data_IF_325790982167
#
_entry.id   IF_325790982167
#
_cell.length_a   1.000
_cell.length_b   1.000
_cell.length_c   1.000
_cell.angle_alpha   90.00
_cell.angle_beta   90.00
_cell.angle_gamma   90.00
#
_symmetry.space_group_name_H-M   'P 1'
#
loop_
_entity.id
_entity.type
_entity.pdbx_description
1 polymer ?
#
# COMPACT_ATOMS: atom_id res chain seq x y z
N UNK A 1 -37.74 37.78 5.66
CA UNK A 1 -37.71 36.37 5.16
C UNK A 1 -36.42 36.26 4.29
N UNK A 2 -35.77 37.40 3.56
CA UNK A 2 -34.69 37.38 2.47
C UNK A 2 -33.45 36.91 2.89
N UNK A 3 -32.52 37.46 4.06
CA UNK A 3 -31.76 37.39 5.09
C UNK A 3 -31.50 35.23 4.83
N UNK A 4 -32.93 34.92 5.39
CA UNK A 4 -33.39 33.38 5.79
C UNK A 4 -32.77 32.20 4.54
N UNK A 5 -33.27 32.98 3.47
CA UNK A 5 -32.76 32.20 2.27
C UNK A 5 -31.45 32.51 2.07
N UNK A 6 -30.81 33.84 1.93
CA UNK A 6 -29.06 33.82 1.70
C UNK A 6 -28.09 32.54 2.85
N UNK A 7 -28.79 32.58 4.18
CA UNK A 7 -27.94 32.30 5.04
C UNK A 7 -28.26 30.93 4.63
N UNK A 8 -29.33 30.24 3.48
CA UNK A 8 -29.42 28.72 3.28
C UNK A 8 -28.72 28.39 2.02
N UNK A 9 -28.18 29.26 1.09
CA UNK A 9 -27.85 29.77 -0.07
C UNK A 9 -26.19 29.23 0.03
N UNK A 10 -25.58 30.12 0.93
CA UNK A 10 -24.12 30.16 1.51
C UNK A 10 -23.86 28.88 2.50
N UNK A 11 -24.69 28.42 2.94
CA UNK A 11 -24.39 27.36 4.10
C UNK A 11 -24.53 25.38 2.69
N UNK A 12 -25.56 25.82 1.84
CA UNK A 12 -25.21 24.76 0.64
C UNK A 12 -24.01 25.11 -0.13
N UNK A 13 -23.84 26.17 -0.64
CA UNK A 13 -22.38 26.40 -1.18
C UNK A 13 -21.08 25.82 -0.25
N UNK A 14 -21.06 26.14 1.01
CA UNK A 14 -20.16 25.66 1.97
C UNK A 14 -20.11 24.36 1.87
N UNK A 15 -21.17 23.31 2.36
CA UNK A 15 -21.19 22.02 1.71
C UNK A 15 -20.64 21.77 0.65
N UNK A 16 -21.33 22.38 -0.24
CA UNK A 16 -20.78 21.40 -1.90
C UNK A 16 -18.89 21.95 -2.06
N UNK A 17 -18.65 22.96 -1.65
CA UNK A 17 -17.46 23.55 -1.44
C UNK A 17 -16.23 22.59 -1.09
N UNK A 18 -17.24 22.01 0.28
CA UNK A 18 -16.43 20.73 1.32
C UNK A 18 -16.17 19.47 0.43
N UNK A 19 -17.28 18.85 -0.15
CA UNK A 19 -17.28 17.90 -0.64
C UNK A 19 -16.53 18.02 -1.80
N UNK A 20 -15.78 19.03 -3.12
CA UNK A 20 -15.06 19.22 -4.03
C UNK A 20 -13.98 19.04 -3.37
N UNK A 21 -13.48 19.72 -2.23
CA UNK A 21 -12.38 20.32 -1.16
C UNK A 21 -11.55 18.83 -1.07
N UNK A 22 -12.85 17.50 -0.28
CA UNK A 22 -12.43 16.51 0.27
C UNK A 22 -12.30 15.38 -1.55
N UNK A 23 -12.64 15.87 -2.69
CA UNK A 23 -12.50 14.73 -3.56
C UNK A 23 -11.66 15.00 -4.59
N UNK A 24 -11.15 16.25 -4.71
CA UNK A 24 -9.91 17.25 -5.00
C UNK A 24 -8.41 16.90 -4.61
N UNK A 25 -8.91 16.95 -3.23
CA UNK A 25 -7.51 17.56 -2.58
C UNK A 25 -7.14 16.57 -1.28
N UNK A 26 -7.83 15.81 -0.68
CA UNK A 26 -7.84 14.91 0.46
C UNK A 26 -6.67 13.82 0.29
N UNK A 27 -6.08 13.66 0.83
CA UNK A 27 -5.17 12.53 0.33
C UNK A 27 -5.58 11.23 1.29
N UNK A 28 -5.52 10.13 0.79
CA UNK A 28 -5.84 8.82 1.36
C UNK A 28 -4.81 7.95 1.62
N UNK A 29 -5.18 6.86 1.93
CA UNK A 29 -4.16 5.70 1.78
C UNK A 29 -4.57 4.36 0.75
N UNK A 30 -3.96 4.59 -0.44
CA UNK A 30 -4.42 3.39 -1.50
C UNK A 30 -3.29 2.08 -1.17
N UNK A 31 -4.17 1.01 -1.21
CA UNK A 31 -3.33 0.00 -1.52
C UNK A 31 -3.35 -0.29 -3.21
N UNK A 32 -1.97 -0.51 -3.08
CA UNK A 32 -1.31 -0.79 -4.14
C UNK A 32 -1.30 -2.12 -4.99
N UNK A 33 -0.80 -2.85 -4.59
CA UNK A 33 -0.43 -4.30 -4.38
C UNK A 33 -0.37 -5.49 -3.21
N UNK A 34 -0.77 -6.12 -3.63
CA UNK A 34 -0.85 -7.53 -2.62
C UNK A 34 -0.93 -8.47 -2.53
N UNK A 35 0.44 -9.08 -2.81
CA UNK A 35 1.02 -10.89 -2.91
C UNK A 35 0.26 -11.23 -1.49
N UNK A 36 -0.79 -12.37 -1.83
CA UNK A 36 -1.18 -12.89 -0.72
C UNK A 36 -0.66 -14.70 -0.82
N UNK A 37 0.30 -15.02 -0.35
CA UNK A 37 0.96 -16.51 -0.05
C UNK A 37 1.39 -16.26 0.65
N UNK A 38 0.84 -17.35 1.58
CA UNK A 38 1.85 -17.34 3.24
C UNK A 38 2.16 -18.88 3.07
N UNK A 39 3.67 -19.20 2.01
CA UNK A 39 4.14 -21.06 2.26
C UNK A 39 5.01 -20.86 2.80
N UNK A 40 6.09 -20.18 3.51
CA UNK A 40 7.05 -20.11 3.10
C UNK A 40 8.25 -18.86 4.44
N UNK A 41 8.31 -18.96 5.58
CA UNK A 41 8.48 -18.12 6.74
C UNK A 41 10.06 -18.05 6.53
N UNK A 42 10.45 -16.67 5.84
CA UNK A 42 11.95 -16.52 5.85
C UNK A 42 12.43 -15.73 7.17
N UNK A 43 13.61 -16.92 7.74
CA UNK A 43 14.14 -16.20 8.80
C UNK A 43 14.27 -14.68 9.11
N UNK A 44 14.18 -13.91 10.37
CA UNK A 44 15.06 -12.90 10.42
C UNK A 44 15.90 -12.87 11.26
N UNK A 45 16.31 -14.06 12.42
CA UNK A 45 17.30 -14.14 13.36
C UNK A 45 18.13 -14.88 12.86
N UNK A 46 19.47 -14.41 13.97
CA UNK A 46 20.75 -15.17 13.48
C UNK A 46 21.69 -13.69 12.91
N UNK A 47 22.99 -13.62 12.86
CA UNK A 47 23.80 -13.02 12.33
C UNK A 47 23.65 -12.56 10.96
N UNK A 48 23.85 -11.44 10.62
CA UNK A 48 23.72 -10.60 9.40
C UNK A 48 22.45 -10.89 8.32
N UNK A 49 21.32 -11.97 9.67
CA UNK A 49 19.84 -11.92 8.41
C UNK A 49 19.17 -11.21 8.15
N UNK A 50 19.19 -10.79 6.92
CA UNK A 50 18.01 -9.74 6.07
C UNK A 50 17.09 -10.52 5.46
N UNK A 51 15.84 -9.64 4.87
CA UNK A 51 14.99 -9.92 3.85
C UNK A 51 14.85 -8.86 3.47
N UNK A 52 14.63 -8.81 2.06
CA UNK A 52 14.52 -7.72 1.28
C UNK A 52 13.90 -7.71 -0.40
N UNK A 53 12.84 -6.81 -0.11
CA UNK A 53 12.01 -6.66 -1.33
C UNK A 53 11.90 -5.82 -2.45
N UNK A 54 12.21 -5.86 -3.61
CA UNK A 54 12.38 -4.91 -4.72
C UNK A 54 10.73 -4.59 -4.95
N UNK A 55 10.21 -3.38 -4.96
CA UNK A 55 8.65 -2.91 -5.03
C UNK A 55 8.93 -1.49 -5.66
N UNK A 56 7.35 -1.42 -6.28
CA UNK A 56 7.16 0.07 -6.81
C UNK A 56 6.13 0.92 -6.45
N UNK A 57 6.17 1.88 -6.17
CA UNK A 57 4.99 2.79 -5.59
C UNK A 57 4.33 3.89 -7.00
N UNK A 58 3.33 3.84 -7.17
CA UNK A 58 2.49 5.13 -8.44
C UNK A 58 2.51 6.44 -7.60
N UNK A 59 2.34 6.31 -6.32
CA UNK A 59 2.39 7.27 -5.60
C UNK A 59 3.28 7.71 -4.24
N UNK A 60 3.06 8.89 -3.60
CA UNK A 60 4.13 9.40 -2.42
C UNK A 60 3.59 7.89 -1.58
N UNK A 61 4.62 6.98 -0.91
CA UNK A 61 4.70 5.99 -0.05
C UNK A 61 4.36 6.39 0.71
N UNK A 62 3.01 5.81 1.79
CA UNK A 62 2.50 6.31 3.08
C UNK A 62 3.03 5.08 4.14
N UNK A 63 2.77 3.61 3.73
CA UNK A 63 2.90 2.54 5.10
C UNK A 63 3.19 1.05 4.06
N UNK A 64 3.94 0.59 4.56
CA UNK A 64 4.34 -0.79 3.82
C UNK A 64 3.78 -1.90 5.15
N UNK A 65 2.67 -2.77 4.89
CA UNK A 65 2.18 -3.70 5.69
C UNK A 65 3.22 -5.01 5.67
N UNK A 66 3.84 -5.72 6.28
CA UNK A 66 4.82 -7.07 6.09
C UNK A 66 3.48 -8.06 6.98
N UNK A 67 3.36 -9.19 6.49
CA UNK A 67 3.13 -10.44 7.22
C UNK A 67 3.98 -11.31 8.33
N UNK A 68 4.30 -11.13 8.96
CA UNK A 68 5.50 -11.93 10.36
C UNK A 68 5.11 -13.09 10.77
N UNK A 69 5.90 -13.72 11.25
CA UNK A 69 5.78 -14.93 11.76
C UNK A 69 6.48 -14.63 13.27
N UNK A 70 5.84 -14.92 14.44
CA UNK A 70 7.30 -14.92 15.84
C UNK A 70 7.12 -16.38 16.49
N UNK A 71 6.08 -17.15 15.37
CA UNK A 71 6.36 -18.59 15.71
C UNK A 71 5.93 -19.32 17.14
N UNK A 72 4.90 -18.36 17.32
CA UNK A 72 3.98 -18.66 19.08
C UNK A 72 4.31 -17.45 20.02
N UNK A 73 5.75 -17.62 19.80
CA UNK A 73 6.70 -16.85 21.19
C UNK A 73 6.76 -15.18 20.31
N UNK A 74 5.87 -14.30 21.32
CA UNK A 74 6.34 -13.22 21.32
C UNK A 74 7.35 -12.48 22.19
N UNK A 75 8.07 -11.58 20.90
CA UNK A 75 9.36 -11.39 21.43
C UNK A 75 9.23 -10.50 22.29
N UNK A 76 9.63 -10.62 23.65
CA UNK A 76 9.67 -9.98 24.94
C UNK A 76 10.41 -8.10 24.40
N UNK A 77 11.35 -8.07 23.83
CA UNK A 77 12.32 -7.09 23.47
C UNK A 77 13.24 -7.68 21.96
N UNK A 78 13.49 -5.79 21.33
CA UNK A 78 14.44 -6.68 20.12
C UNK A 78 13.42 -5.07 19.32
N UNK A 79 14.59 -5.52 18.28
CA UNK A 79 14.05 -4.06 17.28
C UNK A 79 14.19 -4.45 15.95
N UNK A 80 13.10 -4.27 15.22
CA UNK A 80 12.28 -4.59 13.75
C UNK A 80 13.35 -3.36 13.18
N UNK A 81 14.44 -3.60 12.33
CA UNK A 81 14.57 -2.39 11.23
C UNK A 81 14.23 -2.14 9.84
N UNK A 82 13.28 -0.98 9.55
CA UNK A 82 12.70 -1.26 7.78
C UNK A 82 14.04 -0.15 7.24
N UNK A 83 14.37 -0.71 6.41
CA UNK A 83 15.03 0.34 5.90
C UNK A 83 14.92 0.24 4.25
N UNK A 84 14.52 1.60 3.51
CA UNK A 84 14.04 1.83 2.04
C UNK A 84 15.36 2.32 1.57
N UNK A 85 15.57 1.44 0.11
CA UNK A 85 16.77 2.61 -0.76
C UNK A 85 15.86 2.56 -1.79
N UNK A 86 16.79 3.25 -2.66
CA UNK A 86 16.14 3.96 -4.24
C UNK A 86 16.67 3.01 -5.26
N UNK A 87 16.49 1.94 -5.44
CA UNK A 87 17.15 1.55 -6.49
C UNK A 87 17.07 1.65 -8.29
N UNK A 88 18.13 2.49 -8.89
CA UNK A 88 18.82 2.61 -9.91
C UNK A 88 17.66 2.33 -11.01
N UNK A 89 17.11 3.52 -11.38
CA UNK A 89 16.44 3.49 -12.41
C UNK A 89 16.31 2.45 -13.52
N UNK A 90 16.16 1.04 -13.71
CA UNK A 90 15.97 0.33 -14.76
C UNK A 90 14.32 0.20 -14.67
N UNK A 91 13.95 1.09 -15.71
CA UNK A 91 12.30 0.39 -16.25
C UNK A 91 12.41 -0.58 -16.28
N UNK A 92 11.63 -1.43 -15.34
CA UNK A 92 11.24 -3.13 -15.95
C UNK A 92 10.54 -2.85 -17.21
N UNK A 93 11.00 -3.33 -18.17
CA UNK A 93 10.58 -3.41 -19.66
C UNK A 93 9.11 -3.52 -19.92
N UNK A 94 7.96 -3.18 -19.45
CA UNK A 94 6.68 -2.76 -19.52
C UNK A 94 6.04 -4.23 -21.01
N UNK A 95 7.28 -3.97 -22.27
CA UNK A 95 6.89 -5.06 -23.10
C UNK A 95 7.40 -6.28 -22.95
N UNK A 96 8.08 -6.74 -21.94
CA UNK A 96 8.50 -8.12 -21.21
C UNK A 96 7.32 -8.77 -20.52
N UNK A 97 6.71 -7.68 -19.89
CA UNK A 97 5.23 -8.20 -18.98
C UNK A 97 4.09 -8.84 -19.68
N UNK A 98 4.15 -7.58 -21.21
CA UNK A 98 3.01 -8.44 -21.62
C UNK A 98 2.88 -9.92 -22.47
N UNK A 99 4.27 -10.48 -22.92
CA UNK A 99 4.72 -11.27 -23.63
C UNK A 99 4.84 -12.18 -21.95
N UNK A 100 4.96 -12.36 -20.96
CA UNK A 100 4.60 -13.30 -19.75
C UNK A 100 2.98 -14.17 -19.61
N UNK A 101 1.87 -12.84 -19.27
CA UNK A 101 0.67 -13.35 -19.76
C UNK A 101 0.20 -14.46 -20.53
N UNK A 102 1.06 -14.09 -22.00
CA UNK A 102 -0.03 -14.58 -23.00
C UNK A 102 1.20 -16.20 -23.89
N UNK A 103 1.95 -16.60 -22.17
CA UNK A 103 2.29 -17.89 -22.82
C UNK A 103 1.95 -18.82 -21.77
N UNK A 104 0.89 -19.49 -22.09
CA UNK A 104 -0.09 -20.95 -21.67
C UNK A 104 1.67 -21.99 -22.27
N UNK A 105 2.22 -22.22 -21.37
CA UNK A 105 3.38 -23.98 -22.14
C UNK A 105 4.63 -23.27 -21.40
N UNK A 106 5.46 -24.53 -20.71
CA UNK A 106 6.88 -24.82 -20.50
C UNK A 106 7.90 -23.35 -20.45
N UNK A 107 8.28 -22.93 -19.43
CA UNK A 107 9.21 -21.63 -18.96
C UNK A 107 10.35 -22.81 -19.09
N UNK A 108 11.35 -22.61 -20.20
CA UNK A 108 12.60 -22.28 -19.77
C UNK A 108 12.80 -20.93 -19.47
N UNK A 109 13.53 -20.80 -18.06
CA UNK A 109 14.00 -19.62 -17.73
C UNK A 109 15.61 -19.63 -18.03
N UNK A 110 15.68 -17.87 -18.78
CA UNK A 110 16.71 -17.93 -18.76
C UNK A 110 17.39 -17.57 -17.89
N UNK A 111 19.06 -18.57 -17.49
CA UNK A 111 19.70 -18.24 -16.70
C UNK A 111 20.50 -16.66 -16.03
N UNK A 112 19.25 -16.33 -16.22
CA UNK A 112 20.51 -14.55 -15.84
C UNK A 112 21.45 -15.06 -14.60
N UNK A 113 22.57 -14.56 -15.09
CA UNK A 113 24.09 -14.28 -13.98
C UNK A 113 23.29 -13.58 -12.88
N UNK A 114 23.66 -14.30 -11.58
CA UNK A 114 23.43 -13.64 -10.32
C UNK A 114 24.01 -12.33 -10.24
N UNK A 115 23.63 -10.97 -10.56
CA UNK A 115 23.91 -10.01 -9.57
C UNK A 115 24.65 -9.88 -8.61
N UNK A 116 25.46 -10.10 -7.96
CA UNK A 116 26.22 -9.72 -6.82
C UNK A 116 25.90 -8.40 -6.32
N UNK A 117 24.87 -8.54 -5.16
CA UNK A 117 24.95 -7.27 -3.92
C UNK A 117 24.33 -5.75 -4.68
N UNK A 118 23.86 -5.42 -3.67
CA UNK A 118 23.55 -4.08 -3.65
C UNK A 118 24.28 -2.77 -4.52
N UNK A 119 23.51 -2.89 -5.49
CA UNK A 119 24.61 -1.39 -6.30
C UNK A 119 25.37 -0.58 -5.62
N UNK A 120 26.25 -0.61 -5.75
CA UNK A 120 26.92 0.51 -4.75
C UNK A 120 26.69 1.83 -5.87
N UNK A 121 25.67 2.39 -5.43
CA UNK A 121 24.99 3.27 -5.94
C UNK A 121 23.04 3.20 -5.30
N UNK A 122 23.11 2.58 -4.36
CA UNK A 122 21.97 2.61 -3.94
C UNK A 122 21.44 3.57 -2.83
N UNK A 123 20.68 4.39 -3.40
CA UNK A 123 20.77 5.81 -2.26
C UNK A 123 20.02 5.29 -0.93
N UNK A 124 20.23 5.47 0.06
CA UNK A 124 20.04 5.17 1.69
C UNK A 124 18.45 6.24 1.89
N UNK A 125 17.07 5.99 1.51
CA UNK A 125 16.18 7.07 1.62
C UNK A 125 15.51 6.97 2.92
N UNK A 126 15.00 6.09 3.30
CA UNK A 126 14.00 6.14 5.06
C UNK A 126 15.29 4.67 5.71
N UNK A 127 15.16 5.28 6.80
CA UNK A 127 15.57 3.90 7.86
C UNK A 127 14.90 4.76 9.03
N UNK A 128 14.12 3.36 9.87
CA UNK A 128 13.39 3.05 11.26
C UNK A 128 13.29 2.42 11.97
N UNK A 129 13.64 2.41 12.94
CA UNK A 129 13.29 1.08 14.29
C UNK A 129 12.26 1.14 14.62
N UNK A 130 11.31 0.21 15.07
CA UNK A 130 10.07 -0.04 15.71
C UNK A 130 10.20 -1.38 16.52
N UNK A 131 9.79 -1.30 17.18
CA UNK A 131 9.32 -2.25 18.55
C UNK A 131 8.98 -3.34 17.82
N UNK A 132 9.75 -4.65 18.38
CA UNK A 132 9.62 -6.42 17.83
C UNK A 132 8.06 -6.53 18.48
N UNK A 133 8.38 -6.27 20.32
CA UNK A 133 7.30 -6.53 21.03
C UNK A 133 5.75 -6.42 20.94
N UNK A 134 5.56 -5.68 19.33
CA UNK A 134 4.32 -5.86 19.17
C UNK A 134 3.59 -6.40 18.27
N UNK A 135 4.98 -7.52 16.97
CA UNK A 135 4.65 -8.37 16.19
C UNK A 135 3.45 -9.50 16.80
N UNK A 136 2.61 -9.51 16.09
CA UNK A 136 1.66 -10.60 16.17
C UNK A 136 2.16 -11.74 15.45
N UNK A 137 1.52 -13.01 15.73
CA UNK A 137 1.94 -13.99 14.95
C UNK A 137 0.90 -14.41 13.53
N UNK A 138 1.43 -14.63 12.21
CA UNK A 138 0.46 -14.21 10.92
C UNK A 138 -0.14 -13.60 10.92
N UNK A 139 0.17 -12.00 11.17
CA UNK A 139 -0.50 -10.59 11.00
C UNK A 139 0.34 -9.92 10.25
N UNK A 140 -0.48 -8.96 9.71
CA UNK A 140 0.42 -8.03 9.01
C UNK A 140 1.04 -6.91 9.80
N UNK A 141 2.03 -6.82 10.37
CA UNK A 141 3.01 -5.58 11.41
C UNK A 141 2.92 -4.55 9.93
N UNK A 142 2.51 -3.36 10.47
CA UNK A 142 2.48 -1.81 10.07
C UNK A 142 3.62 -1.25 10.39
N UNK A 143 4.50 -0.82 9.08
CA UNK A 143 5.53 0.38 8.82
C UNK A 143 4.56 1.39 8.34
N UNK A 144 4.81 2.77 9.32
CA UNK A 144 4.25 4.21 8.79
C UNK A 144 5.58 4.60 8.40
N UNK A 145 5.27 4.99 7.36
CA UNK A 145 6.63 6.21 6.74
C UNK A 145 6.47 7.50 6.36
N UNK A 146 7.25 8.20 7.97
CA UNK A 146 6.84 9.47 7.72
C UNK A 146 7.34 10.24 7.02
N UNK A 147 8.52 9.79 6.47
CA UNK A 147 9.27 10.82 5.45
C UNK A 147 8.50 11.10 3.93
N UNK A 148 8.81 11.70 3.38
CA UNK A 148 8.54 11.99 1.91
C UNK A 148 8.81 11.14 1.16
N UNK A 149 8.46 10.03 0.59
CA UNK A 149 9.10 8.84 -0.45
C UNK A 149 8.35 9.54 -1.92
N UNK A 150 8.73 9.89 -2.87
CA UNK A 150 7.44 9.88 -4.09
C UNK A 150 7.64 8.66 -4.68
N UNK A 151 6.67 8.79 -5.54
CA UNK A 151 6.94 7.90 -6.41
C UNK A 151 7.94 6.95 -7.50
N UNK A 152 8.48 5.94 -7.55
CA UNK A 152 9.47 5.37 -8.24
C UNK A 152 9.74 3.50 -7.39
N UNK A 153 10.91 3.09 -7.65
CA UNK A 153 10.95 1.72 -7.63
C UNK A 153 11.91 1.53 -6.52
N UNK A 154 11.94 1.15 -5.66
CA UNK A 154 12.28 1.03 -4.20
C UNK A 154 13.06 -0.62 -3.90
N UNK A 155 13.79 -0.53 -2.85
CA UNK A 155 14.22 -1.95 -2.19
C UNK A 155 13.96 -1.45 -0.83
N UNK A 156 12.69 -2.24 -0.35
CA UNK A 156 12.71 -2.46 1.34
C UNK A 156 13.86 -3.34 1.58
N UNK A 157 14.34 -3.30 3.21
CA UNK A 157 15.11 -4.42 3.37
C UNK A 157 14.67 -4.52 5.33
N UNK A 158 14.51 -5.60 5.52
CA UNK A 158 13.95 -6.26 6.99
C UNK A 158 15.20 -6.59 7.62
N UNK A 159 15.67 -6.26 9.01
CA UNK A 159 16.63 -7.09 9.72
C UNK A 159 15.63 -7.06 11.14
N UNK A 160 16.34 -8.43 11.73
CA UNK A 160 15.67 -8.33 13.33
C UNK A 160 17.01 -8.12 13.96
N UNK A 161 16.69 -7.51 15.50
CA UNK A 161 17.99 -6.98 16.51
C UNK A 161 17.32 -7.67 17.33
N UNK A 162 17.38 -9.25 17.82
CA UNK A 162 16.57 -9.52 19.31
C UNK A 162 17.64 -9.52 20.43
N UNK A 163 17.18 -9.14 21.76
CA UNK A 163 17.84 -8.96 23.45
C UNK A 163 17.95 -10.39 23.54
N UNK A 164 16.81 -10.82 23.22
CA UNK A 164 17.15 -12.33 24.06
C UNK A 164 17.16 -13.60 22.58
N UNK A 165 18.12 -14.32 22.30
CA UNK A 165 18.27 -15.14 21.60
C UNK A 165 17.73 -16.31 21.36
N UNK A 166 16.33 -16.32 21.78
CA UNK A 166 15.26 -17.42 21.86
C UNK A 166 13.80 -16.47 20.63
N UNK A 167 14.35 -15.58 20.79
CA UNK A 167 13.67 -14.47 20.08
C UNK A 167 13.44 -14.32 18.73
N UNK A 168 12.15 -14.99 17.71
CA UNK A 168 12.83 -15.69 16.62
C UNK A 168 11.55 -14.82 15.93
N UNK A 169 11.45 -13.83 14.62
CA UNK A 169 11.14 -13.63 14.05
C UNK A 169 11.12 -13.92 12.48
N UNK A 170 9.95 -13.77 11.30
CA UNK A 170 9.98 -14.29 10.20
C UNK A 170 9.38 -13.55 9.16
N UNK A 171 9.58 -12.83 7.98
CA UNK A 171 8.81 -12.48 6.90
C UNK A 171 7.84 -14.14 6.05
N UNK A 172 7.01 -13.60 6.20
CA UNK A 172 6.07 -14.57 5.19
C UNK A 172 6.49 -14.56 3.49
N UNK A 173 6.49 -15.66 2.91
CA UNK A 173 7.01 -15.24 1.74
C UNK A 173 6.36 -16.49 0.84
N UNK A 174 5.77 -16.40 -0.83
CA UNK A 174 5.38 -17.35 -1.40
C UNK A 174 6.26 -17.76 -2.42
N UNK A 175 6.66 -19.05 -2.90
CA UNK A 175 7.53 -19.90 -3.77
C UNK A 175 6.88 -18.57 -5.12
N UNK A 176 5.56 -18.15 -5.63
CA UNK A 176 5.42 -18.12 -6.70
C UNK A 176 6.04 -16.46 -7.01
N UNK A 177 6.68 -16.33 -7.93
CA UNK A 177 6.74 -14.83 -8.28
C UNK A 177 5.69 -13.96 -8.85
N UNK A 178 4.82 -13.37 -8.03
CA UNK A 178 3.32 -13.14 -8.29
C UNK A 178 3.40 -11.26 -8.48
N UNK A 179 4.59 -10.55 -7.65
CA UNK A 179 4.65 -9.36 -7.97
C UNK A 179 5.59 -8.86 -8.76
N UNK A 180 4.88 -8.53 -9.79
CA UNK A 180 5.41 -7.74 -11.41
C UNK A 180 6.61 -6.95 -11.52
N UNK A 181 7.06 -6.85 -10.58
CA UNK A 181 7.71 -4.90 -10.03
C UNK A 181 8.79 -5.49 -9.35
N UNK A 182 9.34 -6.38 -9.22
CA UNK A 182 10.80 -6.37 -8.71
C UNK A 182 11.19 -8.13 -8.00
N UNK A 183 12.35 -8.24 -7.37
CA UNK A 183 12.66 -9.35 -6.88
C UNK A 183 12.76 -9.64 -4.96
N UNK A 184 12.73 -10.77 -4.76
CA UNK A 184 13.04 -11.16 -3.08
C UNK A 184 14.37 -11.57 -3.30
N UNK A 185 14.85 -11.09 -2.04
CA UNK A 185 16.51 -11.43 -1.59
C UNK A 185 16.12 -12.17 -0.25
N UNK A 186 17.13 -13.34 0.23
CA UNK A 186 17.52 -13.16 1.75
C UNK A 186 19.05 -13.63 1.61
N UNK A 187 19.70 -12.40 3.09
CA UNK A 187 21.09 -12.61 2.89
C UNK A 187 21.91 -11.74 1.58
N UNK A 188 21.24 -11.16 0.58
CA UNK A 188 22.07 -10.57 -0.10
C UNK A 188 21.88 -11.53 -1.64
N UNK A 189 21.23 -12.55 -1.48
CA UNK A 189 20.64 -13.29 -2.48
C UNK A 189 19.58 -13.28 -3.11
N UNK A 190 19.55 -13.17 -4.31
CA UNK A 190 18.16 -13.43 -5.25
C UNK A 190 17.29 -14.94 -4.47
N UNK A 191 15.85 -14.46 -4.54
CA UNK A 191 15.72 -16.35 -4.29
C UNK A 191 14.73 -15.87 -5.21
N UNK A 192 13.95 -17.29 -5.16
CA UNK A 192 12.56 -17.29 -6.23
C UNK A 192 11.32 -16.72 -4.96
N UNK A 193 10.43 -16.13 -5.46
CA UNK A 193 8.92 -15.93 -4.92
C UNK A 193 9.06 -14.25 -4.09
N UNK A 194 8.01 -14.18 -3.91
CA UNK A 194 7.64 -12.72 -3.28
C UNK A 194 7.34 -12.90 -1.27
N UNK A 195 8.36 -11.71 -0.58
CA UNK A 195 7.53 -11.50 0.33
C UNK A 195 6.08 -10.98 0.41
N UNK A 196 5.33 -11.66 1.38
CA UNK A 196 3.44 -11.11 2.09
C UNK A 196 3.60 -10.00 2.19
N UNK A 197 3.84 -9.24 1.40
CA UNK A 197 3.13 -7.60 1.81
C UNK A 197 2.22 -6.30 1.09
N UNK A 198 1.99 -5.21 1.40
CA UNK A 198 1.28 -4.79 1.18
C UNK A 198 1.88 -3.12 0.79
N UNK A 199 1.53 -3.01 -0.09
CA UNK A 199 2.35 -1.45 -0.42
C UNK A 199 1.16 -0.49 -0.10
N UNK A 200 0.94 0.94 0.14
CA UNK A 200 0.45 1.37 0.47
C UNK A 200 0.58 3.42 0.06
N UNK A 201 0.03 4.12 -0.95
CA UNK A 201 0.93 5.28 -1.21
C UNK A 201 -0.39 6.12 -1.07
N UNK A 202 0.10 7.70 -0.73
CA UNK A 202 -1.03 8.61 -0.88
C UNK A 202 -1.46 9.13 -2.18
N UNK A 203 -3.05 9.24 -2.13
CA UNK A 203 -3.69 9.67 -3.12
C UNK A 203 -4.62 10.51 -3.45
N UNK A 204 -5.18 11.28 -4.47
CA UNK A 204 -6.26 11.98 -3.85
C UNK A 204 -7.53 10.58 -4.65
N UNK A 205 -9.24 11.26 -5.03
CA UNK A 205 -10.05 10.09 -5.29
C UNK A 205 -9.82 10.96 -6.86
N UNK A 206 -9.38 11.69 -7.27
CA UNK A 206 -9.39 12.45 -8.66
C UNK A 206 -8.48 11.87 -9.18
N UNK A 207 -6.86 11.49 -8.54
CA UNK A 207 -6.05 11.05 -9.33
C UNK A 207 -6.41 9.72 -9.97
N UNK A 208 -6.86 9.16 -8.59
CA UNK A 208 -7.35 7.54 -8.62
C UNK A 208 -8.44 7.04 -9.66
N UNK A 209 -9.32 8.29 -10.33
CA UNK A 209 -10.42 8.17 -11.08
C UNK A 209 -10.22 7.09 -12.37
N UNK A 210 -8.97 7.51 -12.91
CA UNK A 210 -9.21 6.42 -14.41
C UNK A 210 -8.65 5.02 -13.81
N UNK A 211 -8.45 4.68 -12.63
CA UNK A 211 -8.50 3.26 -11.85
C UNK A 211 -9.23 2.92 -11.21
N UNK A 212 -10.44 3.80 -10.77
CA UNK A 212 -11.62 3.38 -10.65
C UNK A 212 -12.57 2.99 -11.71
N UNK A 213 -12.80 3.84 -12.88
CA UNK A 213 -13.24 3.62 -14.28
C UNK A 213 -13.04 2.09 -14.63
N UNK A 214 -11.29 1.85 -14.96
CA UNK A 214 -10.72 0.79 -15.26
C UNK A 214 -11.82 -0.53 -14.32
N UNK A 215 -11.42 -0.51 -13.39
CA UNK A 215 -12.26 -1.32 -11.95
C UNK A 215 -13.44 -1.88 -12.29
N UNK A 216 -14.20 -0.13 -12.90
CA UNK A 216 -15.41 -0.60 -12.53
C UNK A 216 -15.88 -1.67 -14.04
N UNK A 217 -15.36 -0.72 -14.82
CA UNK A 217 -15.39 -1.68 -16.86
C UNK A 217 -14.94 -2.96 -16.75
N UNK A 218 -14.27 -3.39 -15.55
CA UNK A 218 -13.53 -4.65 -15.46
C UNK A 218 -14.21 -5.56 -14.70
N UNK A 219 -14.89 -5.22 -13.78
CA UNK A 219 -16.37 -5.59 -12.64
C UNK A 219 -17.86 -5.76 -13.48
N UNK A 220 -18.08 -4.99 -15.32
CA UNK A 220 -19.04 -5.19 -15.38
C UNK A 220 -20.06 -4.60 -14.92
N UNK A 221 -21.63 -5.44 -14.65
CA UNK A 221 -22.60 -5.10 -14.13
C UNK A 221 -22.36 -4.73 -12.94
N UNK A 222 -21.72 -5.54 -12.05
CA UNK A 222 -21.45 -5.53 -10.62
C UNK A 222 -20.87 -4.15 -10.00
N UNK A 223 -20.35 -3.20 -11.02
CA UNK A 223 -19.18 -2.03 -10.98
C UNK A 223 -20.03 -1.34 -11.20
N UNK A 224 -20.41 -1.40 -12.58
CA UNK A 224 -21.36 -0.31 -12.67
C UNK A 224 -22.62 -0.30 -11.45
N UNK A 225 -23.29 -1.04 -10.87
CA UNK A 225 -23.92 -0.62 -9.82
C UNK A 225 -23.54 -0.37 -8.33
N UNK A 226 -22.27 -0.81 -8.06
CA UNK A 226 -21.30 -0.05 -7.14
C UNK A 226 -21.48 1.29 -7.26
N UNK A 227 -20.99 1.93 -8.55
CA UNK A 227 -20.60 2.99 -8.73
C UNK A 227 -22.19 3.88 -9.10
N UNK A 228 -23.42 3.31 -9.33
CA UNK A 228 -24.54 3.99 -9.78
C UNK A 228 -24.99 4.64 -7.73
N UNK A 229 -24.56 3.14 -6.76
CA UNK A 229 -25.08 3.09 -5.57
C UNK A 229 -24.52 4.52 -4.63
N UNK A 230 -22.91 4.75 -5.01
CA UNK A 230 -21.97 5.70 -4.62
C UNK A 230 -22.66 7.27 -4.81
N UNK A 231 -23.19 7.26 -6.13
CA UNK A 231 -23.54 8.77 -6.75
C UNK A 231 -24.94 8.49 -6.09
N UNK A 232 -26.03 7.59 -5.85
CA UNK A 232 -26.94 7.83 -5.48
C UNK A 232 -26.68 8.26 -3.85
N UNK A 233 -25.93 7.75 -2.72
CA UNK A 233 -25.08 8.17 -1.56
C UNK A 233 -25.45 9.51 -1.85
N UNK A 234 -24.42 10.06 -2.63
CA UNK A 234 -23.90 11.54 -2.65
C UNK A 234 -25.35 12.33 -2.44
N UNK A 235 -25.97 11.98 -3.89
CA UNK A 235 -27.57 12.69 -3.91
C UNK A 235 -28.50 12.73 -2.46
N UNK A 236 -28.53 11.44 -2.04
CA UNK A 236 -29.21 11.32 -0.77
C UNK A 236 -28.75 12.05 -0.07
N UNK A 237 -27.30 12.02 0.65
CA UNK A 237 -26.65 13.05 1.41
C UNK A 237 -26.70 14.33 1.21
N UNK A 238 -26.83 14.72 0.50
CA UNK A 238 -27.46 16.40 -0.20
C UNK A 238 -28.43 16.86 0.23
N UNK A 239 -29.48 15.99 -0.42
CA UNK A 239 -31.19 15.65 0.09
C UNK A 239 -31.39 15.99 1.43
N UNK A 240 -30.74 14.59 2.08
CA UNK A 240 -30.85 14.90 3.75
C UNK A 240 -29.94 16.51 4.23
N UNK A 241 -29.18 17.08 4.04
CA UNK A 241 -28.41 18.27 4.70
C UNK A 241 -29.17 19.33 4.62
N UNK A 242 -30.22 19.16 2.88
CA UNK A 242 -30.93 20.31 2.00
C UNK A 242 -32.42 20.58 3.29
N UNK A 243 -33.10 19.10 3.74
CA UNK A 243 -33.83 18.60 4.48
C UNK A 243 -33.80 19.43 6.07
N UNK A 244 -32.68 18.95 6.50
CA UNK A 244 -32.32 19.40 7.41
C UNK A 244 -32.22 21.37 7.88
N UNK A 245 -31.67 22.07 6.78
CA UNK A 245 -31.63 23.37 6.91
C UNK A 245 -32.40 23.76 6.36
N UNK A 246 -33.67 23.10 5.91
CA UNK A 246 -35.41 23.56 5.90
C UNK A 246 -35.98 23.66 6.91
N UNK A 247 -35.60 22.56 7.81
CA UNK A 247 -36.08 22.23 9.66
C UNK A 247 -35.75 23.41 10.08
N UNK A 248 -34.27 23.54 10.08
CA UNK A 248 -33.67 24.67 11.63
C UNK A 248 -34.08 26.23 10.99
N UNK A 249 -34.45 26.39 9.87
CA UNK A 249 -35.13 27.41 9.49
C UNK A 249 -36.26 27.95 10.15
N UNK A 250 -37.35 26.58 9.54
CA UNK A 250 -38.87 26.61 10.32
C UNK A 250 -38.87 26.99 11.66
N UNK A 251 -38.29 26.20 12.61
CA UNK A 251 -37.79 26.22 13.99
C UNK A 251 -37.45 27.56 14.28
N UNK A 252 -36.47 28.52 13.89
CA UNK A 252 -36.08 29.81 14.49
C UNK A 252 -37.59 30.85 13.49
N UNK A 253 -37.87 30.82 13.32
CA UNK A 253 -39.38 31.56 12.89
C UNK A 253 -40.45 31.60 14.27
N UNK A 254 -40.19 30.99 15.04
CA UNK A 254 -40.93 30.80 16.00
C UNK A 254 -40.55 31.53 17.14
#
# INVERSE_FOLDING_TARGET
>A
MRLIKIVKFVALGIFLLVQVYLFLFKNFEVLDYYPYINQHPLPLFGENKDVSQEFRTPGPLARIDIMMANYKIKPKEGILRLTIYKTGGGTPNLLLQQKRQNTKGNKVYPKNKVSEGISKKAQLLFLKNYPAKTVEDNRFYSFKIDKKIPAGNYRLQLNYFPKDKRDKLAAWSGKRDLYPFGNLYANGKQIEGDMTFRVYYKSTIWKERDRWLTLVKRSGIRGIALAAGFILMIVLLNLIFYYFLNKLVKSSNI
#
